data_IF_153453139944
#
_entry.id   IF_153453139944
#
_cell.length_a   1.000
_cell.length_b   1.000
_cell.length_c   1.000
_cell.angle_alpha   90.00
_cell.angle_beta   90.00
_cell.angle_gamma   90.00
#
_symmetry.space_group_name_H-M   'P 1'
#
loop_
_entity.id
_entity.type
_entity.pdbx_description
1 polymer ?
#
# COMPACT_ATOMS: atom_id res chain seq x y z
N UNK A 1 43.68 -0.07 -11.81
CA UNK A 1 42.37 -0.56 -12.20
C UNK A 1 41.35 -1.33 -10.99
N UNK A 2 41.83 -2.19 -10.76
CA UNK A 2 41.42 -3.48 -9.73
C UNK A 2 41.34 -2.95 -8.29
N UNK A 3 41.94 -1.74 -7.89
CA UNK A 3 42.40 -1.45 -6.44
C UNK A 3 40.99 -0.32 -6.42
N UNK A 4 40.82 0.39 -7.53
CA UNK A 4 39.94 1.57 -7.75
C UNK A 4 38.21 1.16 -7.73
N UNK A 5 38.33 0.10 -7.97
CA UNK A 5 36.69 -0.33 -7.95
C UNK A 5 36.50 -1.37 -6.50
N UNK A 6 37.60 -1.87 -6.28
CA UNK A 6 37.70 -2.91 -4.63
C UNK A 6 37.04 -1.24 -3.96
N UNK A 7 38.06 -0.29 -3.90
CA UNK A 7 37.61 1.06 -2.92
C UNK A 7 36.20 1.44 -3.40
N UNK A 8 35.88 1.83 -4.38
CA UNK A 8 34.40 2.14 -4.24
C UNK A 8 33.70 1.48 -4.00
N UNK A 9 33.55 -0.09 -4.14
CA UNK A 9 32.52 -1.04 -3.76
C UNK A 9 32.71 -1.13 -2.16
N UNK A 10 33.91 -0.80 -1.57
CA UNK A 10 34.19 -0.52 0.12
C UNK A 10 33.27 0.58 0.20
N UNK A 11 33.41 1.60 -0.47
CA UNK A 11 32.75 2.85 0.22
C UNK A 11 31.49 2.88 0.05
N UNK A 12 30.80 2.56 -1.30
CA UNK A 12 29.52 2.21 -1.09
C UNK A 12 28.40 1.36 -0.24
N UNK A 13 29.17 0.54 0.03
CA UNK A 13 28.83 -0.86 1.17
C UNK A 13 28.79 -0.25 2.26
N UNK A 14 29.61 0.52 2.65
CA UNK A 14 29.65 1.19 3.89
C UNK A 14 28.89 2.33 4.02
N UNK A 15 28.29 3.33 3.14
CA UNK A 15 27.51 4.34 2.86
C UNK A 15 25.93 3.65 3.16
N UNK A 16 25.78 2.85 1.87
CA UNK A 16 24.37 1.74 1.98
C UNK A 16 24.13 1.12 3.75
N UNK A 17 25.13 0.89 4.39
CA UNK A 17 25.11 0.04 5.74
C UNK A 17 24.65 1.25 6.56
N UNK A 18 25.63 2.55 6.58
CA UNK A 18 25.04 3.18 7.40
C UNK A 18 23.31 4.29 7.37
N UNK A 19 23.27 4.18 5.93
CA UNK A 19 21.80 4.65 5.37
C UNK A 19 20.96 3.61 6.30
N UNK A 20 20.95 2.22 6.00
CA UNK A 20 20.36 0.88 6.55
C UNK A 20 20.37 1.07 8.03
N UNK A 21 21.18 1.67 8.99
CA UNK A 21 21.54 1.53 10.32
C UNK A 21 20.53 2.97 10.75
N UNK A 22 20.41 4.28 10.10
CA UNK A 22 20.30 5.44 10.30
C UNK A 22 18.17 5.15 10.11
N UNK A 23 18.00 4.56 8.95
CA UNK A 23 16.62 4.44 9.20
C UNK A 23 16.09 3.37 10.04
N UNK A 24 16.99 2.48 10.34
CA UNK A 24 16.63 1.15 11.62
C UNK A 24 15.87 1.72 12.77
N UNK A 25 17.37 2.80 13.28
CA UNK A 25 16.90 4.27 14.43
C UNK A 25 16.14 5.09 14.41
N UNK A 26 15.43 5.20 12.66
CA UNK A 26 14.78 6.58 12.98
C UNK A 26 13.14 5.69 13.05
N UNK A 27 13.63 4.29 12.55
CA UNK A 27 12.03 3.42 12.70
C UNK A 27 12.14 3.19 14.30
N UNK A 28 12.90 3.08 14.88
CA UNK A 28 13.12 2.39 16.40
C UNK A 28 12.50 3.98 16.95
N UNK A 29 12.73 4.70 17.16
CA UNK A 29 13.00 6.24 17.63
C UNK A 29 11.46 6.73 17.57
N UNK A 30 11.01 7.16 15.87
CA UNK A 30 10.27 7.85 15.54
C UNK A 30 8.72 7.25 14.84
N UNK A 31 9.30 5.80 14.30
CA UNK A 31 8.22 4.76 13.79
C UNK A 31 8.75 5.02 12.50
N UNK A 32 7.47 4.06 11.58
CA UNK A 32 8.19 3.50 10.10
C UNK A 32 7.53 4.79 9.23
N UNK A 33 8.14 5.58 8.21
CA UNK A 33 7.72 6.63 7.59
C UNK A 33 6.64 5.78 6.86
N UNK A 34 5.43 5.92 6.71
CA UNK A 34 4.25 5.84 6.16
C UNK A 34 3.47 7.33 5.07
N UNK A 35 4.10 8.25 4.68
CA UNK A 35 3.81 9.18 4.15
C UNK A 35 4.79 9.05 2.97
N UNK A 36 3.77 9.29 1.22
CA UNK A 36 4.60 9.26 0.25
C UNK A 36 6.05 10.79 0.57
N UNK A 37 6.12 11.85 0.76
CA UNK A 37 6.78 12.66 0.98
C UNK A 37 8.20 12.29 2.31
N UNK A 38 7.54 11.63 3.30
CA UNK A 38 8.96 10.45 3.92
C UNK A 38 9.47 9.71 3.23
N UNK A 39 8.64 8.68 2.72
CA UNK A 39 9.16 7.56 1.83
C UNK A 39 9.72 7.78 0.86
N UNK A 40 10.10 9.44 0.06
CA UNK A 40 10.45 9.59 -1.19
C UNK A 40 11.67 9.99 -0.35
N UNK A 41 11.59 10.64 0.89
CA UNK A 41 13.62 11.62 1.22
C UNK A 41 14.04 10.24 1.59
N UNK A 42 13.74 9.64 2.41
CA UNK A 42 14.21 8.60 2.46
C UNK A 42 15.14 7.70 1.35
N UNK A 43 14.13 7.44 0.21
CA UNK A 43 14.31 6.65 -1.47
C UNK A 43 15.40 7.45 -2.02
N UNK A 44 15.22 9.12 -1.36
CA UNK A 44 16.49 10.10 -2.19
C UNK A 44 17.48 9.81 -1.47
N UNK A 45 18.00 9.54 0.15
CA UNK A 45 19.03 9.26 0.42
C UNK A 45 19.67 8.28 0.25
N UNK A 46 18.49 7.24 -0.04
CA UNK A 46 18.91 5.59 -0.92
C UNK A 46 20.07 5.87 -1.97
N UNK A 47 19.20 6.85 -2.90
CA UNK A 47 19.82 6.89 -4.11
C UNK A 47 21.53 7.83 -4.10
N UNK A 48 21.15 8.82 -2.84
CA UNK A 48 22.53 9.04 -2.76
C UNK A 48 23.86 8.36 -2.16
N UNK A 49 23.21 7.98 -1.22
CA UNK A 49 24.44 6.26 -0.86
C UNK A 49 24.87 5.57 -1.76
N UNK A 50 24.01 5.16 -2.57
CA UNK A 50 23.95 4.20 -3.77
C UNK A 50 25.12 4.42 -5.00
N UNK A 51 24.83 5.66 -5.06
CA UNK A 51 25.75 6.72 -6.31
C UNK A 51 26.66 6.56 -5.93
N UNK A 52 26.66 7.27 -4.24
CA UNK A 52 28.35 8.19 -3.70
C UNK A 52 28.01 9.21 -4.65
N UNK A 53 27.04 10.04 -5.19
CA UNK A 53 27.09 11.48 -5.70
C UNK A 53 25.96 12.39 -4.95
N UNK A 54 25.74 13.27 -5.53
CA UNK A 54 24.29 14.21 -4.54
C UNK A 54 23.97 14.98 -6.14
N UNK A 55 22.62 14.06 -6.36
CA UNK A 55 21.75 14.61 -7.90
C UNK A 55 20.43 15.09 -7.37
N UNK A 56 20.45 16.30 -7.89
CA UNK A 56 18.63 17.08 -7.80
C UNK A 56 17.95 16.15 -8.96
N UNK A 57 18.44 15.43 -9.71
CA UNK A 57 17.75 14.53 -10.81
C UNK A 57 16.34 14.20 -9.75
N UNK A 58 16.45 13.07 -8.73
CA UNK A 58 15.69 12.59 -8.14
C UNK A 58 14.52 13.69 -7.44
N UNK A 59 14.82 14.65 -6.59
CA UNK A 59 13.57 15.74 -6.53
C UNK A 59 13.06 16.27 -7.95
N UNK A 60 13.60 16.41 -8.76
CA UNK A 60 13.00 16.95 -10.05
C UNK A 60 12.14 16.02 -11.04
N UNK A 61 12.41 14.67 -10.49
CA UNK A 61 11.46 13.86 -11.49
C UNK A 61 10.36 13.45 -10.83
N UNK A 62 10.82 13.37 -9.10
CA UNK A 62 9.43 13.00 -8.56
C UNK A 62 8.50 14.39 -8.14
N UNK A 63 8.62 15.55 -7.76
CA UNK A 63 7.83 16.38 -7.08
C UNK A 63 6.78 16.54 -7.93
N UNK A 64 6.57 16.21 -9.02
CA UNK A 64 5.08 16.18 -10.04
C UNK A 64 4.25 15.37 -9.33
N UNK A 65 4.81 13.79 -8.97
CA UNK A 65 4.05 12.59 -8.39
C UNK A 65 4.44 12.55 -7.18
N UNK A 66 5.05 13.31 -6.18
CA UNK A 66 4.55 13.74 -4.97
C UNK A 66 3.89 14.66 -4.73
N UNK A 67 3.57 15.68 -5.57
CA UNK A 67 2.36 16.50 -5.71
C UNK A 67 1.20 16.02 -5.60
N UNK A 68 1.03 15.26 -6.68
CA UNK A 68 -0.13 14.53 -6.77
C UNK A 68 -0.78 13.92 -6.12
N UNK A 69 0.00 13.05 -5.26
CA UNK A 69 0.06 12.27 -3.68
C UNK A 69 -0.11 12.99 -2.82
N UNK A 70 0.59 13.90 -2.60
CA UNK A 70 0.08 14.82 -1.26
C UNK A 70 -1.21 15.32 -1.56
N UNK A 71 -1.80 16.21 -2.90
CA UNK A 71 -3.51 16.37 -3.40
C UNK A 71 -4.49 15.27 -3.02
N UNK A 72 -3.86 14.32 -3.55
CA UNK A 72 -4.64 13.43 -3.24
C UNK A 72 -4.85 12.93 -1.85
N UNK A 73 -3.66 13.17 -1.00
CA UNK A 73 -3.72 13.13 0.53
C UNK A 73 -4.72 13.66 1.04
N UNK A 74 -4.82 15.17 0.79
CA UNK A 74 -5.47 16.30 1.28
C UNK A 74 -7.12 16.15 0.75
N UNK A 75 -7.50 15.75 -0.38
CA UNK A 75 -8.61 15.12 -1.31
C UNK A 75 -9.29 13.70 -0.20
N UNK A 76 -8.87 13.09 -0.14
CA UNK A 76 -9.30 11.83 0.40
C UNK A 76 -9.60 12.49 2.16
N UNK A 77 -8.65 12.99 2.38
CA UNK A 77 -9.24 13.51 3.85
C UNK A 77 -10.27 14.68 3.98
N UNK A 78 -10.37 15.49 2.94
CA UNK A 78 -11.68 16.11 3.06
C UNK A 78 -13.06 15.17 2.75
N UNK A 79 -12.60 14.14 1.62
CA UNK A 79 -14.37 13.23 1.81
C UNK A 79 -14.95 13.19 2.31
N UNK A 80 -14.89 12.75 3.50
CA UNK A 80 -15.15 12.20 5.18
C UNK A 80 -16.57 12.98 5.31
N UNK A 81 -15.84 14.67 5.12
CA UNK A 81 -17.10 15.95 5.46
C UNK A 81 -17.75 16.21 3.91
N UNK A 82 -17.94 15.44 2.85
CA UNK A 82 -18.61 15.87 1.74
C UNK A 82 -19.97 15.41 1.95
N UNK A 83 -20.29 14.78 3.20
CA UNK A 83 -21.72 15.08 3.55
C UNK A 83 -22.54 13.52 2.57
N UNK A 84 -22.17 12.72 1.87
CA UNK A 84 -22.56 11.90 1.44
C UNK A 84 -22.89 10.45 2.77
N UNK A 85 -23.81 10.10 2.97
CA UNK A 85 -23.92 8.88 3.42
C UNK A 85 -23.08 7.69 3.37
N UNK A 86 -22.21 7.19 3.97
CA UNK A 86 -21.66 5.86 3.79
C UNK A 86 -22.29 4.31 3.40
N UNK A 87 -22.35 3.86 2.74
CA UNK A 87 -23.11 2.51 1.85
C UNK A 87 -22.24 1.16 3.01
N UNK A 88 -23.60 1.05 4.47
CA UNK A 88 -22.98 0.27 5.31
C UNK A 88 -23.54 -1.28 5.08
N UNK A 89 -25.00 -1.02 4.64
CA UNK A 89 -25.65 -2.66 4.29
C UNK A 89 -25.24 -2.92 3.00
N UNK A 90 -25.33 -2.32 2.01
CA UNK A 90 -24.66 -2.86 0.58
C UNK A 90 -23.63 -3.86 1.08
N UNK A 91 -22.38 -3.51 1.63
CA UNK A 91 -21.11 -4.47 1.20
C UNK A 91 -21.23 -5.36 2.40
N UNK A 92 -21.99 -5.10 3.87
CA UNK A 92 -22.40 -6.19 3.97
C UNK A 92 -23.28 -7.53 2.87
N UNK A 93 -24.39 -7.34 2.65
CA UNK A 93 -25.32 -8.09 1.50
C UNK A 93 -23.64 -8.83 0.51
N UNK A 94 -23.17 -7.78 -0.31
CA UNK A 94 -21.83 -8.14 -0.80
C UNK A 94 -20.86 -9.47 -0.27
N UNK A 95 -20.74 -9.14 0.68
CA UNK A 95 -19.85 -10.21 1.15
C UNK A 95 -20.75 -11.44 1.80
N UNK A 96 -21.39 -11.45 2.17
CA UNK A 96 -22.68 -12.43 2.27
C UNK A 96 -23.03 -13.25 1.34
N UNK A 97 -23.06 -12.68 0.51
CA UNK A 97 -23.32 -13.25 -1.32
C UNK A 97 -22.51 -14.30 -1.99
N UNK A 98 -20.79 -13.72 -1.93
CA UNK A 98 -20.05 -14.11 -1.46
C UNK A 98 -19.48 -15.62 -0.71
N UNK A 99 -19.62 -14.87 0.33
CA UNK A 99 -19.82 -16.02 1.30
C UNK A 99 -20.30 -17.50 0.95
N UNK A 100 -21.45 -17.57 0.42
CA UNK A 100 -22.25 -18.63 -0.14
C UNK A 100 -21.80 -19.00 -1.00
N UNK A 101 -20.63 -18.80 -2.05
CA UNK A 101 -20.18 -19.24 -2.98
C UNK A 101 -19.46 -20.50 -2.54
N UNK A 102 -19.12 -20.53 -0.93
CA UNK A 102 -18.01 -21.65 -0.74
C UNK A 102 -19.03 -22.17 1.08
N UNK A 103 -19.56 -22.06 1.21
CA UNK A 103 -20.40 -22.34 1.76
C UNK A 103 -20.61 -21.80 3.34
N UNK A 104 -20.80 -20.23 2.62
CA UNK A 104 -20.86 -19.62 4.27
C UNK A 104 -21.97 -19.03 4.29
N UNK A 105 -22.18 -18.12 5.63
CA UNK A 105 -23.54 -17.87 6.05
C UNK A 105 -23.85 -16.56 6.75
N UNK A 106 -21.86 -15.95 6.69
CA UNK A 106 -21.94 -14.70 7.30
C UNK A 106 -20.96 -13.76 6.71
N UNK A 107 -20.43 -12.44 7.29
CA UNK A 107 -19.63 -11.98 6.44
C UNK A 107 -18.45 -12.57 6.36
N UNK A 108 -17.36 -12.42 5.40
CA UNK A 108 -16.11 -13.29 5.96
C UNK A 108 -15.21 -12.88 7.37
N UNK A 109 -15.11 -11.67 7.48
CA UNK A 109 -14.54 -11.09 8.87
C UNK A 109 -15.16 -11.84 10.21
N UNK A 110 -16.37 -11.49 9.97
CA UNK A 110 -17.11 -12.44 11.32
C UNK A 110 -16.37 -14.39 11.16
N UNK A 111 -16.93 -14.80 10.56
CA UNK A 111 -16.49 -16.15 10.06
C UNK A 111 -14.65 -16.38 10.40
N UNK A 112 -13.80 -15.37 9.85
CA UNK A 112 -12.38 -15.71 10.26
C UNK A 112 -12.00 -15.32 11.69
N UNK A 113 -12.72 -14.23 12.16
CA UNK A 113 -12.02 -13.81 13.37
C UNK A 113 -12.85 -14.93 14.68
N UNK A 114 -13.89 -15.14 14.06
CA UNK A 114 -15.08 -16.63 14.86
C UNK A 114 -13.89 -17.90 14.93
N UNK A 115 -13.36 -18.28 13.57
CA UNK A 115 -12.36 -19.40 13.50
C UNK A 115 -11.16 -19.39 14.20
N UNK A 116 -10.75 -18.42 13.75
CA UNK A 116 -8.79 -18.08 13.80
C UNK A 116 -8.54 -17.96 15.28
N UNK A 117 -10.00 -17.07 16.19
CA UNK A 117 -9.01 -16.06 16.53
C UNK A 117 -10.37 -15.97 18.78
N UNK A 118 -11.39 -16.18 17.89
CA UNK A 118 -12.91 -15.76 18.72
C UNK A 118 -12.79 -15.42 19.97
N UNK A 119 -12.92 -15.67 21.60
CA UNK A 119 -12.60 -14.49 22.44
C UNK A 119 -11.61 -13.57 22.68
N UNK A 120 -10.33 -14.43 21.88
CA UNK A 120 -9.09 -13.85 21.65
C UNK A 120 -8.55 -12.54 20.99
N UNK A 121 -9.70 -11.83 20.79
CA UNK A 121 -9.33 -11.14 19.15
C UNK A 121 -8.83 -9.34 20.38
N UNK A 122 -9.06 -9.57 21.30
CA UNK A 122 -9.02 -8.39 21.85
C UNK A 122 -7.59 -8.71 23.29
N UNK A 123 -6.81 -7.46 23.49
CA UNK A 123 -5.73 -7.57 24.39
C UNK A 123 -4.26 -7.76 24.04
N UNK A 124 -3.16 -8.03 24.34
CA UNK A 124 -1.88 -8.97 23.62
C UNK A 124 -1.32 -10.33 24.22
N UNK A 125 -2.08 -10.56 24.81
CA UNK A 125 -1.89 -11.51 25.73
C UNK A 125 -2.01 -12.99 25.11
N UNK A 126 -2.34 -12.95 23.53
CA UNK A 126 -3.11 -14.02 22.67
C UNK A 126 -1.91 -13.74 21.40
N UNK A 127 -1.08 -12.92 20.82
CA UNK A 127 -1.13 -12.93 20.16
C UNK A 127 -0.60 -14.37 19.49
N UNK A 128 -0.70 -14.07 18.18
CA UNK A 128 -0.32 -15.60 17.54
C UNK A 128 0.95 -15.21 16.24
N UNK A 129 1.61 -15.96 15.69
CA UNK A 129 2.79 -15.99 14.77
C UNK A 129 1.85 -14.78 13.39
N UNK A 130 0.62 -15.44 12.97
CA UNK A 130 0.23 -14.78 12.27
C UNK A 130 -0.78 -13.46 12.04
N UNK A 131 -0.68 -12.91 13.62
CA UNK A 131 -1.26 -11.54 13.67
C UNK A 131 0.02 -10.90 13.37
N UNK A 132 1.75 -11.33 14.00
CA UNK A 132 2.47 -10.49 13.15
C UNK A 132 2.89 -10.34 11.70
N UNK A 133 2.18 -11.79 10.87
CA UNK A 133 2.19 -11.30 9.57
C UNK A 133 1.26 -10.78 8.84
N UNK A 134 -0.39 -10.56 9.22
CA UNK A 134 -1.24 -10.03 8.92
C UNK A 134 -0.75 -8.56 9.24
N UNK A 135 0.13 -7.79 10.47
CA UNK A 135 0.22 -6.77 10.26
C UNK A 135 1.20 -6.17 9.27
N UNK A 136 2.40 -6.96 9.30
CA UNK A 136 3.48 -6.89 8.30
C UNK A 136 2.85 -6.49 7.27
N UNK A 137 2.33 -7.22 6.27
CA UNK A 137 1.40 -7.77 5.16
C UNK A 137 0.80 -6.33 5.30
N UNK A 138 -0.06 -5.84 5.92
CA UNK A 138 -0.95 -4.94 5.99
C UNK A 138 0.00 -3.48 5.97
N UNK A 139 1.15 -3.55 6.61
CA UNK A 139 1.73 -2.29 6.81
C UNK A 139 2.90 -2.36 4.89
N UNK A 140 3.16 -3.42 4.63
CA UNK A 140 3.80 -3.63 3.54
C UNK A 140 3.39 -2.49 1.92
N UNK A 141 1.88 -2.02 2.10
CA UNK A 141 1.31 -1.48 1.31
C UNK A 141 1.92 0.10 1.06
N UNK A 142 2.62 0.80 2.15
CA UNK A 142 3.02 1.99 2.56
C UNK A 142 4.14 2.33 1.78
N UNK A 143 5.27 0.90 1.59
CA UNK A 143 6.37 1.18 1.46
C UNK A 143 6.69 0.12 -0.19
N UNK A 144 6.26 -0.99 -0.50
CA UNK A 144 6.31 -1.45 -1.33
C UNK A 144 6.24 -0.47 -2.55
N UNK A 145 5.20 -0.17 -2.94
CA UNK A 145 4.87 0.45 -4.05
C UNK A 145 5.72 1.55 -4.72
N UNK A 146 6.41 2.84 -3.58
CA UNK A 146 7.61 3.64 -3.79
C UNK A 146 8.62 3.34 -3.40
N UNK A 147 9.11 1.88 -2.63
CA UNK A 147 10.12 1.17 -2.87
C UNK A 147 10.76 0.78 -3.92
N UNK A 148 9.12 0.22 -4.67
CA UNK A 148 9.18 -0.37 -6.02
C UNK A 148 9.65 0.93 -7.28
N UNK A 149 8.94 1.99 -7.01
CA UNK A 149 9.70 3.54 -7.89
C UNK A 149 11.01 3.76 -7.67
N UNK A 150 11.05 3.73 -6.37
CA UNK A 150 12.81 3.91 -5.86
C UNK A 150 13.65 2.98 -6.50
N UNK A 151 13.57 1.95 -6.61
CA UNK A 151 14.16 0.56 -7.32
C UNK A 151 14.58 0.81 -8.80
N UNK A 152 13.52 1.21 -9.56
CA UNK A 152 12.94 1.20 -10.76
C UNK A 152 14.07 2.75 -11.34
N UNK A 153 13.73 3.51 -10.09
CA UNK A 153 14.21 5.10 -10.68
C UNK A 153 15.69 4.82 -10.59
N UNK A 154 16.18 3.85 -10.27
CA UNK A 154 17.72 3.96 -10.02
C UNK A 154 18.27 2.50 -11.32
N UNK A 155 17.57 1.80 -11.90
CA UNK A 155 17.94 1.11 -12.96
C UNK A 155 17.53 1.14 -13.91
N UNK A 156 16.32 1.41 -14.14
CA UNK A 156 15.69 1.79 -15.51
C UNK A 156 14.43 3.49 -15.28
N UNK A 157 14.79 4.44 -15.94
CA UNK A 157 14.04 5.54 -15.55
C UNK A 157 12.72 5.25 -16.76
N UNK A 158 12.75 4.96 -17.48
CA UNK A 158 11.53 4.54 -18.50
C UNK A 158 10.70 3.55 -17.58
N UNK A 159 11.62 2.73 -17.41
CA UNK A 159 10.16 1.83 -16.29
C UNK A 159 9.53 2.57 -15.21
N UNK A 160 10.31 3.35 -14.48
CA UNK A 160 9.93 3.97 -13.41
C UNK A 160 9.05 5.20 -13.32
N UNK A 161 8.91 5.67 -14.18
CA UNK A 161 8.09 6.60 -15.46
C UNK A 161 6.33 5.62 -15.60
N UNK A 162 7.07 4.37 -16.22
CA UNK A 162 5.52 3.55 -16.03
C UNK A 162 5.38 3.51 -14.85
N UNK A 163 6.08 3.44 -14.01
CA UNK A 163 5.31 2.19 -12.85
C UNK A 163 4.41 3.46 -12.17
N UNK A 164 5.25 4.86 -11.77
CA UNK A 164 4.97 6.24 -10.94
C UNK A 164 3.38 6.16 -11.81
N UNK A 165 3.26 6.59 -12.78
CA UNK A 165 1.98 6.54 -13.35
C UNK A 165 1.01 6.23 -13.22
N UNK A 166 1.03 4.40 -13.13
CA UNK A 166 -0.05 3.50 -12.38
C UNK A 166 0.05 3.59 -11.32
N UNK A 167 0.31 3.63 -10.34
CA UNK A 167 1.02 4.25 -9.12
C UNK A 167 0.11 5.40 -8.71
N UNK A 168 0.14 6.73 -9.29
CA UNK A 168 -0.56 7.19 -8.84
C UNK A 168 -1.91 7.42 -9.51
N UNK A 169 -2.25 6.63 -10.88
CA UNK A 169 -3.33 6.76 -11.61
C UNK A 169 -4.06 5.84 -10.85
N UNK A 170 -3.91 4.76 -9.90
CA UNK A 170 -4.61 3.58 -9.18
C UNK A 170 -5.21 4.74 -7.45
N UNK A 171 -4.51 5.41 -7.04
CA UNK A 171 -4.56 6.18 -6.11
C UNK A 171 -5.96 7.24 -7.06
N UNK A 172 -5.80 7.70 -7.33
CA UNK A 172 -6.69 8.76 -8.06
C UNK A 172 -8.07 7.69 -8.51
N UNK A 173 -8.04 6.90 -8.91
CA UNK A 173 -9.22 6.04 -9.40
C UNK A 173 -10.46 5.54 -7.95
N UNK A 174 -8.97 5.35 -7.01
CA UNK A 174 -9.51 4.90 -5.71
C UNK A 174 -10.29 5.87 -4.88
N UNK A 175 -10.11 7.12 -5.52
CA UNK A 175 -9.94 8.40 -4.83
C UNK A 175 -11.48 8.94 -5.51
N UNK A 176 -11.82 8.92 -6.52
CA UNK A 176 -12.65 8.64 -7.51
C UNK A 176 -14.29 7.84 -6.94
N UNK A 177 -13.86 6.26 -6.56
CA UNK A 177 -14.58 5.60 -6.16
C UNK A 177 -14.72 5.96 -4.10
N UNK A 178 -14.18 6.30 -3.59
CA UNK A 178 -14.45 7.04 -2.58
C UNK A 178 -15.54 8.24 -2.50
N UNK A 179 -15.49 9.13 -3.23
CA UNK A 179 -16.53 9.92 -3.51
C UNK A 179 -17.68 9.57 -4.17
N UNK A 180 -17.84 8.70 -5.54
CA UNK A 180 -19.19 8.20 -6.07
C UNK A 180 -19.97 6.86 -4.87
N UNK A 181 -18.72 6.32 -4.35
CA UNK A 181 -19.60 5.26 -3.56
C UNK A 181 -18.40 4.95 -2.12
N UNK A 182 -19.20 6.36 -1.09
CA UNK A 182 -18.40 5.96 0.26
C UNK A 182 -18.99 4.81 0.73
N UNK A 183 -18.13 3.87 1.67
CA UNK A 183 -18.78 2.64 1.93
C UNK A 183 -17.98 2.50 3.40
N UNK A 184 -18.94 1.97 4.25
CA UNK A 184 -18.21 1.98 5.73
C UNK A 184 -17.60 0.79 6.09
N UNK A 185 -16.39 0.20 6.86
CA UNK A 185 -15.79 -0.95 7.00
C UNK A 185 -16.23 -1.81 7.97
N UNK A 186 -15.54 -3.07 8.21
CA UNK A 186 -16.78 -3.95 9.04
C UNK A 186 -16.48 -3.73 10.11
N UNK A 187 -15.69 -2.90 10.45
CA UNK A 187 -15.19 -2.33 11.94
C UNK A 187 -16.73 -1.88 12.69
N UNK A 188 -16.42 -0.48 11.50
CA UNK A 188 -17.72 0.38 11.84
C UNK A 188 -19.51 -0.04 11.44
N UNK A 189 -19.16 -1.08 10.96
CA UNK A 189 -20.87 -1.48 11.00
C UNK A 189 -20.99 -2.73 12.12
N UNK A 190 -19.82 -3.15 12.59
CA UNK A 190 -20.30 -4.03 13.71
C UNK A 190 -20.50 -3.10 15.16
N UNK A 191 -19.51 -1.74 15.33
CA UNK A 191 -20.01 -0.76 16.37
C UNK A 191 -21.11 0.00 16.24
N UNK A 192 -22.10 -0.22 14.96
CA UNK A 192 -23.21 0.15 14.59
C UNK A 192 -24.16 -0.81 14.50
N UNK A 193 -23.86 -2.40 15.33
CA UNK A 193 -24.90 -3.32 15.54
C UNK A 193 -25.04 -3.72 14.33
N UNK A 194 -24.96 -3.64 13.25
CA UNK A 194 -25.21 -4.12 11.73
C UNK A 194 -24.59 -5.43 11.83
N UNK A 195 -23.69 -6.00 11.98
CA UNK A 195 -23.45 -7.50 12.25
C UNK A 195 -22.76 -7.65 13.65
N UNK A 196 -22.43 -9.11 14.24
CA UNK A 196 -21.75 -9.37 15.15
C UNK A 196 -20.54 -8.65 15.37
N UNK A 197 -19.98 -8.21 16.84
CA UNK A 197 -18.99 -8.00 17.23
C UNK A 197 -17.71 -8.21 16.77
N UNK A 198 -16.62 -7.48 16.07
CA UNK A 198 -15.13 -8.03 16.00
C UNK A 198 -14.44 -7.02 16.43
N UNK A 199 -13.41 -7.63 16.43
CA UNK A 199 -11.77 -7.31 16.97
C UNK A 199 -11.51 -6.29 15.56
N UNK A 200 -10.88 -4.62 15.63
CA UNK A 200 -10.34 -3.94 14.68
C UNK A 200 -8.87 -4.48 15.16
N UNK A 201 -8.06 -4.72 14.58
CA UNK A 201 -6.21 -5.56 14.88
C UNK A 201 -5.47 -5.66 13.83
N UNK A 202 -5.70 -4.40 12.87
CA UNK A 202 -4.45 -4.11 12.14
C UNK A 202 -3.12 -3.56 12.08
N UNK A 203 -3.44 -3.13 13.51
CA UNK A 203 -2.23 -2.75 14.18
C UNK A 203 -1.84 -3.23 15.61
N UNK A 204 -2.29 -3.96 16.08
CA UNK A 204 -2.04 -5.03 17.06
C UNK A 204 -1.05 -5.48 17.46
N UNK A 205 -0.34 -6.53 16.52
CA UNK A 205 1.43 -6.84 16.57
C UNK A 205 2.34 -6.12 16.32
N UNK A 206 2.33 -4.79 15.92
CA UNK A 206 3.05 -3.87 15.97
C UNK A 206 3.08 -2.91 17.15
N UNK A 207 1.66 -2.69 17.34
CA UNK A 207 1.98 -2.00 19.08
C UNK A 207 2.14 -2.73 20.05
N UNK A 208 1.94 -4.01 20.06
CA UNK A 208 2.74 -5.02 21.22
C UNK A 208 4.29 -4.70 20.57
N UNK A 209 5.11 -4.65 19.61
CA UNK A 209 6.66 -4.57 19.69
C UNK A 209 7.04 -3.20 19.93
N UNK A 210 5.98 -2.12 20.04
CA UNK A 210 6.30 -1.15 20.53
C UNK A 210 6.83 0.19 19.05
N UNK A 211 6.56 -0.76 17.83
CA UNK A 211 6.72 -0.48 16.59
C UNK A 211 5.17 0.53 15.86
N UNK A 212 5.65 1.92 16.17
CA UNK A 212 4.18 2.85 15.70
C UNK A 212 4.61 3.29 14.19
N UNK A 213 3.66 3.86 13.79
CA UNK A 213 3.65 4.43 12.15
C UNK A 213 3.51 6.40 12.33
N UNK A 214 4.10 6.63 11.52
CA UNK A 214 4.03 7.95 11.50
C UNK A 214 4.03 8.65 10.18
N UNK A 215 2.99 9.48 9.77
CA UNK A 215 2.99 10.45 9.42
C UNK A 215 3.03 11.76 9.69
N UNK A 216 4.13 12.32 8.94
CA UNK A 216 4.69 13.72 9.95
C UNK A 216 4.45 14.63 8.98
N UNK A 217 4.45 14.95 7.84
CA UNK A 217 3.74 15.82 6.86
C UNK A 217 2.27 15.69 6.18
N UNK A 218 1.53 14.92 6.02
CA UNK A 218 0.17 15.17 6.24
C UNK A 218 -0.55 14.09 7.37
N UNK A 219 -0.12 14.91 8.48
CA UNK A 219 -1.24 14.56 9.83
C UNK A 219 -2.03 14.05 9.43
N UNK A 220 -2.25 12.54 9.66
CA UNK A 220 -3.41 11.60 9.17
C UNK A 220 -4.71 12.35 9.23
N UNK A 221 -5.40 12.74 7.86
CA UNK A 221 -6.71 13.46 8.23
C UNK A 221 -7.70 11.92 7.69
N UNK A 222 -7.95 11.41 8.67
CA UNK A 222 -8.68 9.86 9.06
C UNK A 222 -9.69 10.35 8.13
N UNK A 223 -9.54 9.53 7.18
CA UNK A 223 -10.75 8.78 6.07
C UNK A 223 -11.27 7.57 6.51
N UNK A 224 -12.59 7.66 7.38
CA UNK A 224 -13.26 6.70 8.16
C UNK A 224 -13.48 5.66 7.06
N UNK A 225 -14.65 6.67 6.06
CA UNK A 225 -15.35 5.83 5.31
C UNK A 225 -14.78 5.50 3.51
N UNK A 226 -13.76 5.63 3.50
CA UNK A 226 -13.05 4.68 2.39
C UNK A 226 -12.49 3.79 1.97
N UNK A 227 -13.90 2.55 2.37
CA UNK A 227 -13.39 1.29 2.61
C UNK A 227 -13.06 0.78 1.19
N UNK A 228 -13.72 1.44 0.18
CA UNK A 228 -14.02 0.46 -1.07
C UNK A 228 -13.55 2.07 -2.27
N UNK A 229 -13.05 1.45 -3.34
CA UNK A 229 -11.72 -0.06 -3.40
C UNK A 229 -10.62 0.20 -2.27
N UNK A 230 -10.25 -0.86 -1.43
CA UNK A 230 -9.68 -1.18 -0.75
C UNK A 230 -7.76 -0.69 -1.35
N UNK A 231 -7.52 0.24 -1.48
CA UNK A 231 -5.91 0.55 -1.54
C UNK A 231 -5.19 -0.26 -1.16
N UNK A 232 -5.05 -0.70 -0.05
CA UNK A 232 -3.93 -1.96 0.61
C UNK A 232 -3.99 -3.00 -1.10
N UNK A 233 -5.07 -4.00 -1.48
CA UNK A 233 -5.05 -4.60 -2.07
C UNK A 233 -4.88 -4.25 -3.65
N UNK A 234 -5.26 -2.90 -3.94
CA UNK A 234 -5.31 -2.36 -5.37
C UNK A 234 -3.84 -1.79 -5.82
N UNK A 235 -3.18 -1.59 -4.81
CA UNK A 235 -1.31 -1.58 -4.56
C UNK A 235 -0.49 -3.22 -4.49
N UNK A 236 -1.36 -3.96 -3.66
CA UNK A 236 -0.60 -5.79 -4.35
C UNK A 236 -0.83 -6.23 -5.40
N UNK A 237 -2.43 -5.93 -5.95
CA UNK A 237 -2.45 -6.46 -7.03
C UNK A 237 -1.99 -5.84 -8.04
N UNK A 238 -2.00 -4.28 -8.50
CA UNK A 238 -0.85 -3.57 -9.38
C UNK A 238 0.79 -4.23 -9.13
N UNK A 239 1.18 -4.38 -8.10
CA UNK A 239 2.62 -4.77 -7.90
C UNK A 239 2.90 -6.33 -8.80
N UNK A 240 1.97 -7.43 -8.31
CA UNK A 240 1.74 -8.66 -8.91
C UNK A 240 1.52 -8.48 -9.93
N UNK A 241 0.40 -7.72 -10.67
CA UNK A 241 0.08 -7.57 -12.60
C UNK A 241 1.06 -7.28 -13.00
N UNK A 242 1.71 -5.86 -12.96
CA UNK A 242 3.06 -5.32 -13.67
C UNK A 242 3.73 -6.34 -13.85
N UNK A 243 4.66 -6.93 -12.45
CA UNK A 243 5.20 -7.38 -12.29
C UNK A 243 5.26 -9.31 -13.15
N UNK A 244 4.42 -9.77 -12.88
CA UNK A 244 3.96 -10.51 -13.92
C UNK A 244 3.88 -10.55 -15.61
N UNK A 245 3.44 -9.38 -15.65
CA UNK A 245 3.72 -8.94 -17.32
C UNK A 245 5.30 -8.86 -17.50
N UNK A 246 5.82 -8.23 -16.55
CA UNK A 246 7.45 -8.44 -16.91
C UNK A 246 8.54 -9.47 -16.68
N UNK A 247 8.13 -10.43 -16.11
CA UNK A 247 9.07 -11.55 -15.55
C UNK A 247 8.57 -13.07 -16.75
N UNK A 248 9.37 -13.31 -17.04
CA UNK A 248 9.87 -15.01 -17.86
C UNK A 248 9.56 -15.57 -17.39
N UNK A 249 9.53 -15.81 -16.13
CA UNK A 249 9.58 -17.46 -15.10
C UNK A 249 8.01 -17.89 -15.11
N UNK A 250 7.86 -19.12 -14.96
CA UNK A 250 6.38 -19.47 -14.79
C UNK A 250 6.13 -19.13 -13.28
N UNK A 251 7.50 -19.23 -12.07
CA UNK A 251 7.54 -18.87 -10.50
C UNK A 251 6.82 -17.33 -10.80
N UNK A 252 6.40 -16.59 -11.81
CA UNK A 252 5.96 -15.53 -11.30
C UNK A 252 4.38 -15.27 -10.83
N UNK A 253 3.73 -16.47 -11.07
CA UNK A 253 2.26 -16.98 -10.31
C UNK A 253 2.36 -16.63 -9.13
N UNK A 254 3.61 -16.64 -8.76
CA UNK A 254 3.70 -17.49 -6.94
C UNK A 254 3.66 -15.53 -6.63
N UNK A 255 3.51 -14.68 -7.50
CA UNK A 255 3.24 -12.86 -6.59
C UNK A 255 1.83 -13.27 -6.02
N UNK A 256 0.85 -13.64 -6.64
CA UNK A 256 -0.27 -13.87 -6.38
C UNK A 256 -0.59 -13.99 -4.85
N UNK A 257 0.01 -14.62 -4.47
CA UNK A 257 0.18 -15.33 -2.71
C UNK A 257 -0.02 -13.86 -2.07
N UNK A 258 0.74 -12.60 -2.93
CA UNK A 258 0.72 -11.04 -2.06
C UNK A 258 -0.18 -10.87 -1.97
N UNK A 259 -1.46 -10.58 -3.19
CA UNK A 259 -2.45 -9.60 -2.97
C UNK A 259 -3.71 -10.56 -2.63
N UNK A 260 -3.38 -12.02 -2.10
CA UNK A 260 -4.47 -12.41 -1.53
C UNK A 260 -4.05 -12.73 0.24
N UNK A 261 -2.67 -13.00 0.84
CA UNK A 261 -2.06 -12.48 1.97
C UNK A 261 -2.80 -10.70 2.61
N UNK A 262 -2.29 -9.89 1.66
CA UNK A 262 -3.46 -8.64 1.64
C UNK A 262 -4.87 -9.02 1.91
N UNK A 263 -5.37 -9.47 1.01
CA UNK A 263 -6.87 -9.51 0.72
C UNK A 263 -7.36 -10.07 2.68
N UNK A 264 -6.16 -11.32 2.53
CA UNK A 264 -6.77 -12.09 4.00
C UNK A 264 -6.16 -11.41 5.17
N UNK A 265 -5.07 -10.58 4.99
CA UNK A 265 -4.97 -9.43 6.26
C UNK A 265 -5.75 -8.70 6.67
N UNK A 266 -6.33 -8.05 5.94
CA UNK A 266 -8.09 -7.02 5.58
C UNK A 266 -9.07 -7.42 6.16
N UNK A 267 -9.53 -8.68 5.81
CA UNK A 267 -10.64 -9.65 5.97
C UNK A 267 -10.57 -9.71 7.35
N UNK A 268 -9.71 -10.32 8.06
CA UNK A 268 -9.42 -11.07 8.95
C UNK A 268 -9.36 -10.05 10.33
N UNK A 269 -8.38 -8.78 10.13
CA UNK A 269 -8.20 -7.73 11.24
C UNK A 269 -9.54 -6.47 10.95
N UNK A 270 -10.62 -6.93 10.33
CA UNK A 270 -11.59 -6.04 10.38
C UNK A 270 -11.70 -4.63 9.39
N UNK A 271 -10.91 -4.25 8.85
CA UNK A 271 -10.36 -3.56 8.03
C UNK A 271 -11.80 -3.36 6.86
N UNK A 272 -11.45 -4.04 5.82
CA UNK A 272 -12.34 -4.26 4.75
C UNK A 272 -12.81 -5.53 4.56
N UNK A 273 -14.30 -5.71 4.27
CA UNK A 273 -14.85 -6.55 3.34
C UNK A 273 -14.15 -7.34 2.01
N UNK A 274 -14.47 -8.46 1.71
CA UNK A 274 -13.86 -8.84 0.91
C UNK A 274 -14.05 -8.43 -0.54
N UNK A 275 -15.23 -7.56 -0.92
CA UNK A 275 -16.21 -6.48 -2.08
C UNK A 275 -14.84 -5.94 -2.34
N UNK A 276 -14.43 -5.06 -1.31
CA UNK A 276 -13.28 -3.73 -1.40
C UNK A 276 -11.97 -4.53 -1.83
N UNK A 277 -11.76 -5.81 -1.81
CA UNK A 277 -10.45 -6.41 -2.14
C UNK A 277 -10.36 -6.87 -3.51
N UNK A 278 -12.14 -7.32 -3.75
CA UNK A 278 -12.28 -7.40 -5.17
C UNK A 278 -11.72 -5.78 -6.15
N UNK A 279 -12.45 -5.01 -5.56
CA UNK A 279 -12.68 -3.86 -6.41
C UNK A 279 -11.19 -2.92 -6.21
N UNK A 280 -10.53 -2.94 -5.31
CA UNK A 280 -9.47 -2.83 -5.07
C UNK A 280 -8.31 -3.66 -6.72
N UNK A 281 -8.57 -5.19 -6.89
CA UNK A 281 -7.58 -5.59 -8.10
C UNK A 281 -8.46 -5.37 -9.32
N UNK A 282 -9.90 -4.78 -9.60
CA UNK A 282 -10.31 -4.32 -10.54
C UNK A 282 -9.67 -2.69 -10.86
N UNK A 283 -9.79 -2.02 -10.10
CA UNK A 283 -8.93 -0.57 -9.55
C UNK A 283 -7.89 -0.79 -10.47
N UNK A 284 -6.36 -1.72 -9.73
CA UNK A 284 -5.54 -1.86 -10.02
C UNK A 284 -5.38 -2.07 -11.79
N UNK A 285 -6.43 -3.16 -12.41
CA UNK A 285 -6.33 -3.40 -13.90
C UNK A 285 -7.02 -2.08 -14.41
N UNK A 286 -7.55 -1.53 -14.15
CA UNK A 286 -7.94 0.08 -14.77
C UNK A 286 -7.10 0.58 -14.63
N UNK A 287 -6.06 0.72 -13.88
CA UNK A 287 -4.60 1.29 -13.81
C UNK A 287 -3.46 1.17 -14.49
N UNK A 288 -3.73 -0.14 -14.67
CA UNK A 288 -2.50 -1.02 -15.78
C UNK A 288 -3.11 -0.94 -17.26
N UNK A 289 -4.40 -0.42 -17.84
CA UNK A 289 -4.92 -0.54 -19.35
C UNK A 289 -4.51 1.06 -19.45
N UNK A 290 -5.15 2.49 -18.19
CA UNK A 290 -5.05 3.66 -18.95
C UNK A 290 -3.25 3.57 -18.35
N UNK A 291 -2.25 3.16 -17.73
CA UNK A 291 -1.05 3.18 -17.94
C UNK A 291 -0.39 2.83 -19.15
N UNK A 292 -0.90 2.19 -19.38
CA UNK A 292 -0.86 1.26 -21.26
C UNK A 292 -1.12 2.24 -22.28
N UNK A 293 -2.13 2.71 -22.43
CA UNK A 293 -2.49 3.90 -23.33
C UNK A 293 -1.71 5.42 -22.81
N UNK A 294 -1.63 5.50 -21.73
CA UNK A 294 -0.39 6.61 -21.24
C UNK A 294 0.66 6.72 -22.25
N UNK A 295 1.28 5.45 -21.92
CA UNK A 295 2.42 5.18 -22.55
C UNK A 295 2.57 5.21 -23.96
N UNK A 296 1.63 4.98 -24.95
CA UNK A 296 1.36 5.20 -25.96
C UNK A 296 1.23 6.64 -26.57
N UNK A 297 0.80 6.72 -26.17
CA UNK A 297 0.22 8.34 -26.61
C UNK A 297 1.49 9.61 -25.69
N UNK A 298 2.14 9.32 -24.78
CA UNK A 298 3.46 10.03 -23.90
C UNK A 298 4.60 8.71 -23.84
N UNK A 299 5.08 8.37 -24.82
CA UNK A 299 6.35 7.38 -23.95
C UNK A 299 7.61 7.85 -23.25
N UNK A 300 8.06 6.78 -22.22
CA UNK A 300 8.85 7.85 -21.10
C UNK A 300 10.19 8.30 -21.56
N UNK A 301 10.63 7.90 -23.10
CA UNK A 301 11.97 8.04 -23.67
C UNK A 301 12.01 9.56 -24.05
N UNK A 302 10.43 9.93 -24.65
CA UNK A 302 9.91 11.58 -24.79
C UNK A 302 10.09 12.55 -23.63
N UNK A 303 9.38 12.25 -22.59
CA UNK A 303 9.45 12.80 -21.58
C UNK A 303 11.20 12.89 -20.88
N UNK A 304 11.52 11.40 -20.96
CA UNK A 304 12.97 11.81 -19.74
C UNK A 304 14.11 12.48 -20.46
N UNK A 305 13.58 12.56 -22.27
CA UNK A 305 14.86 13.47 -22.98
C UNK A 305 13.98 14.05 -24.29
N UNK A 306 13.17 15.23 -23.43
CA UNK A 306 12.77 16.56 -24.18
C UNK A 306 13.72 17.09 -24.87
N UNK A 307 14.54 16.76 -26.53
CA UNK A 307 15.38 17.82 -27.15
C UNK A 307 15.70 19.11 -27.20
#
# INVERSE_FOLDING_TARGET
MSDLMTERVSRRALAVTAYAVALLLWCWLIGIPNDPIGVALWLWLLAICWRLDWSWQFPKDWWPWLLALAVYGLLRGITDDIGFTPHEVWPIRADEWLARLWGGDVVPTVSLQRHLCADHCVGFDQLRWYDYLTSATYASHFLAGLGIAGILWLRDRGEWLRWIRRYVTLSYLALLGYIVFPMAPPWMAAEHGLIPPIARMSSRAFAHLGIERTTIIFGGLPNKTAAMPSLHCGFTFLITFYAIQRLRTPWRFLLLLYPVAMAFSLVYSGEHYLIDAIMGGVAATLALLIGAWWDRWRPPERVLNPG
#
